data_IF_742433654013
#
_entry.id   IF_742433654013
#
_cell.length_a   1.000
_cell.length_b   1.000
_cell.length_c   1.000
_cell.angle_alpha   90.00
_cell.angle_beta   90.00
_cell.angle_gamma   90.00
#
_symmetry.space_group_name_H-M   'P 1'
#
loop_
_entity.id
_entity.type
_entity.pdbx_description
1 polymer ?
#
# COMPACT_ATOMS: atom_id res chain seq x y z
N UNK A 1 -25.33 1.50 15.47
CA UNK A 1 -24.86 3.02 15.29
C UNK A 1 -24.74 3.68 14.20
N UNK A 2 -25.84 4.80 14.05
CA UNK A 2 -25.69 5.30 12.99
C UNK A 2 -23.68 5.45 12.84
N UNK A 3 -23.91 5.48 11.08
CA UNK A 3 -22.34 5.81 10.51
C UNK A 3 -22.01 7.53 10.22
N UNK A 4 -20.70 7.85 10.84
CA UNK A 4 -20.58 9.12 10.25
C UNK A 4 -20.17 9.30 8.71
N UNK A 5 -20.78 10.56 7.88
CA UNK A 5 -20.20 10.97 7.43
C UNK A 5 -18.46 10.84 6.89
N UNK A 6 -18.36 11.11 5.58
CA UNK A 6 -17.21 11.25 5.61
C UNK A 6 -16.33 13.00 5.73
N UNK A 7 -17.72 14.01 5.52
CA UNK A 7 -17.58 15.04 5.71
C UNK A 7 -17.58 15.49 6.81
N UNK A 8 -17.93 14.88 8.17
CA UNK A 8 -18.00 14.74 9.23
C UNK A 8 -16.33 14.31 9.95
N UNK A 9 -16.37 13.09 9.77
CA UNK A 9 -14.81 12.67 10.32
C UNK A 9 -13.77 13.47 9.13
N UNK A 10 -14.09 13.98 8.27
CA UNK A 10 -12.81 15.19 7.74
C UNK A 10 -12.74 16.59 9.00
N UNK A 11 -13.59 17.25 8.74
CA UNK A 11 -13.68 18.07 9.81
C UNK A 11 -13.12 17.32 11.45
N UNK A 12 -13.86 16.22 11.52
CA UNK A 12 -12.92 15.74 13.00
C UNK A 12 -11.69 15.37 12.71
N UNK A 13 -11.11 15.24 12.02
CA UNK A 13 -9.62 15.54 11.69
C UNK A 13 -9.27 16.80 11.67
N UNK A 14 -9.62 17.32 11.25
CA UNK A 14 -9.08 19.31 11.02
C UNK A 14 -9.15 19.87 12.23
N UNK A 15 -9.69 18.98 13.45
CA UNK A 15 -9.39 19.50 14.65
C UNK A 15 -8.59 18.80 15.62
N UNK A 16 -7.86 17.97 15.00
CA UNK A 16 -7.27 17.11 16.10
C UNK A 16 -5.63 17.85 16.37
N UNK A 17 -4.98 17.34 17.73
CA UNK A 17 -4.00 17.92 17.85
C UNK A 17 -2.93 17.47 17.17
N UNK A 18 -1.57 17.64 16.94
CA UNK A 18 -0.52 16.78 16.12
C UNK A 18 0.12 15.99 16.24
N UNK A 19 -0.35 15.33 17.81
CA UNK A 19 0.19 14.88 18.71
C UNK A 19 -1.13 13.08 17.95
N UNK A 20 -2.51 13.67 18.28
CA UNK A 20 -3.74 12.90 17.61
C UNK A 20 -3.55 12.58 16.13
N UNK A 21 -3.30 13.47 15.17
CA UNK A 21 -3.10 13.48 14.01
C UNK A 21 -2.46 12.20 13.47
N UNK A 22 -0.77 12.55 14.29
CA UNK A 22 0.35 11.54 14.32
C UNK A 22 -0.27 9.85 14.28
N UNK A 23 -0.79 9.70 15.49
CA UNK A 23 -1.75 8.60 15.59
C UNK A 23 -2.66 8.05 15.07
N UNK A 24 -3.38 8.84 14.38
CA UNK A 24 -4.66 8.72 13.84
C UNK A 24 -3.86 8.31 12.54
N UNK A 25 -2.53 9.01 11.72
CA UNK A 25 -1.84 8.70 10.41
C UNK A 25 -1.33 6.84 10.85
N UNK A 26 -0.34 6.76 11.80
CA UNK A 26 0.37 5.66 12.17
C UNK A 26 -1.14 4.48 12.05
N UNK A 27 -2.13 4.37 12.26
CA UNK A 27 -3.55 3.70 12.54
C UNK A 27 -3.65 3.54 11.11
N UNK A 28 -4.00 4.56 10.35
CA UNK A 28 -4.30 5.20 8.86
C UNK A 28 -3.41 3.99 8.05
N UNK A 29 -1.69 3.96 8.29
CA UNK A 29 -0.61 3.24 7.18
C UNK A 29 -1.00 1.62 7.83
N UNK A 30 -1.11 1.49 9.40
CA UNK A 30 -1.29 0.08 9.57
C UNK A 30 -2.38 -0.90 8.93
N UNK A 31 -3.52 0.17 8.50
CA UNK A 31 -4.79 -0.66 7.85
C UNK A 31 -4.54 -0.55 7.04
N UNK A 32 -3.65 0.43 6.16
CA UNK A 32 -3.86 0.65 4.92
C UNK A 32 -2.49 -0.77 3.96
N UNK A 33 -1.58 -0.44 4.73
CA UNK A 33 -0.91 -1.85 4.35
C UNK A 33 -1.13 -3.23 4.15
N UNK A 34 -2.29 -3.78 5.44
CA UNK A 34 -2.74 -4.99 4.87
C UNK A 34 -3.66 -5.17 3.80
N UNK A 35 -3.77 -3.87 3.45
CA UNK A 35 -4.27 -4.15 2.44
C UNK A 35 -3.64 -3.76 0.72
N UNK A 36 -2.90 -2.95 0.75
CA UNK A 36 -1.36 -3.21 0.23
C UNK A 36 -1.00 -4.18 0.14
N UNK A 37 -0.86 -5.05 0.68
CA UNK A 37 0.02 -6.18 1.46
C UNK A 37 -0.70 -7.20 0.40
N UNK A 38 -2.21 -7.62 0.66
CA UNK A 38 -3.28 -8.14 0.38
C UNK A 38 -3.12 -7.88 -1.76
N UNK A 39 -3.41 -6.50 -1.60
CA UNK A 39 -3.03 -6.32 -3.39
C UNK A 39 -1.56 -6.66 -4.43
N UNK A 40 -0.80 -6.38 -3.44
CA UNK A 40 0.79 -6.80 -3.79
C UNK A 40 0.23 -8.50 -4.43
N UNK A 41 0.20 -9.11 -3.20
CA UNK A 41 0.08 -10.51 -3.23
C UNK A 41 -0.71 -10.94 -4.42
N UNK A 42 -1.92 -10.46 -4.60
CA UNK A 42 -2.70 -10.56 -5.79
C UNK A 42 -2.07 -10.19 -7.24
N UNK A 43 -1.47 -9.42 -7.19
CA UNK A 43 -0.85 -8.69 -8.48
C UNK A 43 0.35 -9.27 -8.85
N UNK A 44 0.74 -10.32 -8.07
CA UNK A 44 1.62 -11.06 -8.18
C UNK A 44 1.65 -12.59 -8.72
N UNK A 45 0.44 -12.90 -7.88
CA UNK A 45 0.15 -14.25 -8.09
C UNK A 45 -0.26 -14.97 -9.54
N UNK A 46 -0.65 -15.95 -9.68
CA UNK A 46 -0.13 -16.51 -10.63
C UNK A 46 -1.94 -16.50 -11.72
N UNK A 47 -1.75 -15.72 -12.76
CA UNK A 47 -2.73 -14.84 -13.57
C UNK A 47 -3.06 -13.23 -12.88
N UNK A 48 -2.10 -13.32 -11.87
CA UNK A 48 -1.96 -11.61 -11.38
C UNK A 48 -1.35 -10.96 -12.87
N UNK A 49 -1.63 -9.39 -12.60
CA UNK A 49 -1.56 -8.46 -13.19
C UNK A 49 0.16 -8.30 -13.85
N UNK A 50 0.46 -8.41 -12.79
CA UNK A 50 2.66 -8.12 -12.12
C UNK A 50 3.25 -9.68 -12.82
N UNK A 51 2.31 -10.80 -12.71
CA UNK A 51 2.86 -11.66 -13.22
C UNK A 51 4.04 -11.85 -14.40
N UNK A 52 3.64 -10.96 -15.60
CA UNK A 52 4.45 -11.14 -16.75
C UNK A 52 5.67 -10.39 -16.29
N UNK A 53 5.55 -9.33 -15.83
CA UNK A 53 6.81 -8.76 -14.96
C UNK A 53 8.14 -9.26 -14.01
N UNK A 54 7.21 -10.33 -13.19
CA UNK A 54 8.45 -11.66 -12.70
C UNK A 54 9.11 -12.12 -13.29
N UNK A 55 8.31 -12.48 -14.66
CA UNK A 55 9.16 -13.49 -15.42
C UNK A 55 9.45 -12.59 -16.47
N UNK A 56 9.41 -11.56 -16.62
CA UNK A 56 10.44 -10.49 -17.29
C UNK A 56 11.65 -10.26 -16.01
N UNK A 57 11.26 -10.02 -15.15
CA UNK A 57 12.76 -9.80 -13.65
C UNK A 57 13.69 -11.05 -13.99
N UNK A 58 13.08 -12.33 -13.48
CA UNK A 58 13.46 -13.39 -13.96
C UNK A 58 14.41 -13.95 -15.12
N UNK A 59 13.90 -13.50 -16.09
CA UNK A 59 14.69 -13.30 -17.97
C UNK A 59 15.78 -12.50 -17.23
N UNK A 60 15.74 -10.96 -16.99
CA UNK A 60 16.72 -10.19 -17.04
C UNK A 60 17.76 -10.86 -15.97
N UNK A 61 17.64 -11.72 -14.82
CA UNK A 61 18.70 -11.63 -13.75
C UNK A 61 19.09 -13.09 -14.59
N UNK A 62 18.62 -13.50 -14.99
CA UNK A 62 19.33 -15.28 -15.33
C UNK A 62 20.26 -14.45 -17.14
N UNK A 63 19.80 -13.15 -17.46
CA UNK A 63 20.40 -12.76 -18.33
C UNK A 63 21.85 -12.23 -18.00
N UNK A 64 22.05 -11.31 -16.68
CA UNK A 64 22.74 -10.64 -16.28
C UNK A 64 22.20 -8.94 -16.83
N UNK A 65 21.19 -8.94 -16.81
CA UNK A 65 20.39 -7.76 -17.35
C UNK A 65 20.33 -6.64 -15.80
N UNK A 66 21.20 -6.63 -15.24
CA UNK A 66 20.90 -5.99 -13.84
C UNK A 66 22.01 -5.05 -13.62
N UNK A 67 21.73 -3.84 -12.61
CA UNK A 67 22.85 -3.05 -12.49
C UNK A 67 22.79 -2.77 -10.89
N UNK A 68 23.77 -2.58 -10.84
CA UNK A 68 24.21 -2.45 -9.11
C UNK A 68 23.27 -1.21 -8.65
N UNK A 69 22.93 -1.42 -7.22
CA UNK A 69 22.10 -0.43 -6.67
C UNK A 69 22.85 0.54 -6.43
N UNK A 70 22.71 2.02 -6.64
CA UNK A 70 23.07 3.13 -6.52
C UNK A 70 23.85 3.62 -4.67
#
# INVERSE_FOLDING_TARGET
MAKMSLTEIKTAVSRLSPEELADLITFIRERDSAAWDRQIDEDFDEGGRLRPVLEEVRADLHAGRVEEMP
#
